data_IF_408294815372
#
_entry.id   IF_408294815372
#
_cell.length_a   1.000
_cell.length_b   1.000
_cell.length_c   1.000
_cell.angle_alpha   90.00
_cell.angle_beta   90.00
_cell.angle_gamma   90.00
#
_symmetry.space_group_name_H-M   'P 1'
#
loop_
_entity.id
_entity.type
_entity.pdbx_description
1 polymer ?
#
# COMPACT_ATOMS: atom_id res chain seq x y z
N UNK A 1 47.68 -4.31 14.30
CA UNK A 1 46.87 -4.35 13.10
C UNK A 1 47.24 -3.42 11.73
N UNK A 2 47.45 -3.95 10.55
CA UNK A 2 47.96 -2.93 9.65
C UNK A 2 46.67 -2.01 9.50
N UNK A 3 47.07 -0.64 9.28
CA UNK A 3 46.05 0.85 9.06
C UNK A 3 45.25 0.82 7.87
N UNK A 4 45.80 -0.07 6.53
CA UNK A 4 45.21 -0.75 5.70
C UNK A 4 43.79 -1.54 5.86
N UNK A 5 43.85 -2.43 6.98
CA UNK A 5 42.82 -3.18 7.10
C UNK A 5 41.72 -2.57 8.11
N UNK A 6 42.12 -1.61 9.37
CA UNK A 6 41.01 -0.71 9.73
C UNK A 6 40.35 0.26 8.55
N UNK A 7 41.28 0.87 7.31
CA UNK A 7 40.45 1.84 6.60
C UNK A 7 39.37 0.83 5.50
N UNK A 8 39.83 -0.57 5.43
CA UNK A 8 38.71 -1.44 4.33
C UNK A 8 37.71 -1.71 5.36
N UNK A 9 37.75 -2.27 6.74
CA UNK A 9 36.91 -2.43 7.68
C UNK A 9 35.68 -0.69 7.93
N UNK A 10 36.17 -0.04 7.68
CA UNK A 10 35.58 1.33 7.65
C UNK A 10 34.27 1.55 6.35
N UNK A 11 35.06 1.37 5.19
CA UNK A 11 34.53 1.46 3.85
C UNK A 11 33.18 0.47 4.05
N UNK A 12 33.71 -0.86 4.24
CA UNK A 12 32.33 -2.04 4.59
C UNK A 12 31.55 -1.72 5.31
N UNK A 13 31.66 -1.03 6.51
CA UNK A 13 30.45 -0.50 7.46
C UNK A 13 29.72 0.61 7.15
N UNK A 14 30.16 1.29 6.34
CA UNK A 14 29.53 2.27 5.67
C UNK A 14 28.70 1.96 4.59
N UNK A 15 29.22 1.05 3.74
CA UNK A 15 28.55 0.33 2.30
C UNK A 15 27.39 -0.24 3.04
N UNK A 16 27.41 -1.14 4.66
CA UNK A 16 26.17 -1.81 4.61
C UNK A 16 25.38 -1.45 5.59
N UNK A 17 25.54 0.52 5.48
CA UNK A 17 24.35 1.47 6.76
C UNK A 17 23.70 1.93 5.13
N UNK A 18 24.57 2.12 4.46
CA UNK A 18 24.62 2.51 3.40
C UNK A 18 22.69 1.56 2.34
N UNK A 19 22.85 0.63 2.24
CA UNK A 19 22.65 -0.42 1.78
C UNK A 19 21.52 -0.82 2.61
N UNK A 20 21.13 -0.91 3.73
CA UNK A 20 20.21 -1.31 4.68
C UNK A 20 19.46 0.07 4.68
N UNK A 21 19.98 1.14 4.60
CA UNK A 21 19.59 2.78 4.62
C UNK A 21 18.74 2.59 3.22
N UNK A 22 19.03 2.12 2.26
CA UNK A 22 17.78 2.10 0.83
C UNK A 22 17.06 1.05 1.28
N UNK A 23 17.19 -0.04 1.24
CA UNK A 23 15.97 -1.31 1.48
C UNK A 23 15.01 -0.84 2.91
N UNK A 24 15.53 -0.01 3.96
CA UNK A 24 14.26 0.56 4.70
C UNK A 24 13.58 1.54 4.21
N UNK A 25 13.86 2.59 3.14
CA UNK A 25 13.11 3.47 2.38
C UNK A 25 12.18 2.58 1.57
N UNK A 26 12.80 1.49 0.80
CA UNK A 26 12.20 1.03 -0.30
C UNK A 26 11.00 -0.04 0.58
N UNK A 27 11.51 -0.80 1.63
CA UNK A 27 9.92 -1.22 2.70
C UNK A 27 9.12 -0.38 3.35
N UNK A 28 9.33 0.79 4.02
CA UNK A 28 8.49 1.20 4.14
C UNK A 28 7.30 2.35 3.36
N UNK A 29 7.85 1.83 1.75
CA UNK A 29 7.24 2.71 1.00
C UNK A 29 5.89 1.32 0.37
N UNK A 30 6.46 0.16 0.63
CA UNK A 30 5.42 -1.48 0.47
C UNK A 30 5.16 -1.25 1.31
N UNK A 31 5.21 -0.99 3.31
CA UNK A 31 4.16 -0.98 3.85
C UNK A 31 3.01 -0.23 3.74
N UNK A 32 3.52 1.19 3.28
CA UNK A 32 2.34 2.21 3.40
C UNK A 32 1.16 1.45 1.90
N UNK A 33 1.58 1.29 0.99
CA UNK A 33 0.78 1.04 -0.15
C UNK A 33 -0.13 -0.36 0.37
N UNK A 34 0.38 -1.48 1.04
CA UNK A 34 -0.22 -2.36 1.99
C UNK A 34 -1.38 -2.04 2.31
N UNK A 35 -1.07 -0.67 3.41
CA UNK A 35 -1.96 -0.44 4.12
C UNK A 35 -2.99 0.65 3.63
N UNK A 36 -2.59 0.78 2.50
CA UNK A 36 -3.49 1.89 1.69
C UNK A 36 -4.68 1.20 0.74
N UNK A 37 -4.26 0.11 0.47
CA UNK A 37 -5.26 -1.10 -0.37
C UNK A 37 -6.35 -2.06 0.77
N UNK A 38 -5.25 -2.22 1.51
CA UNK A 38 -6.32 -2.79 2.55
C UNK A 38 -7.12 -2.02 3.33
N UNK A 39 -7.04 -0.44 3.72
CA UNK A 39 -8.09 0.58 3.95
C UNK A 39 -9.10 0.53 2.71
N UNK A 40 -8.74 0.46 1.05
CA UNK A 40 -9.64 0.37 0.36
C UNK A 40 -10.67 -1.03 0.68
N UNK A 41 -10.01 -1.78 0.80
CA UNK A 41 -10.97 -3.12 1.09
C UNK A 41 -11.70 -3.35 2.49
N UNK A 42 -11.48 -2.77 3.20
CA UNK A 42 -12.19 -2.80 4.55
C UNK A 42 -13.40 -1.35 4.33
N UNK A 43 -12.77 -0.59 3.69
CA UNK A 43 -13.90 0.60 3.50
C UNK A 43 -15.09 -0.19 2.37
N UNK A 44 -15.12 -1.00 1.42
CA UNK A 44 -15.82 -1.35 0.78
C UNK A 44 -16.69 -2.05 1.35
N UNK A 45 -15.98 -3.27 2.18
CA UNK A 45 -16.98 -4.13 3.05
C UNK A 45 -17.54 -3.32 3.75
N UNK A 46 -16.87 -1.99 4.71
CA UNK A 46 -18.03 -1.40 5.52
C UNK A 46 -19.11 -0.66 4.93
N UNK A 47 -18.99 -0.08 3.78
CA UNK A 47 -19.72 0.66 3.05
C UNK A 47 -21.24 -0.28 2.74
N UNK A 48 -21.02 -1.80 2.04
CA UNK A 48 -21.66 -2.70 1.95
C UNK A 48 -22.48 -3.27 3.13
N UNK A 49 -22.19 -2.88 4.25
CA UNK A 49 -22.53 -3.19 5.83
C UNK A 49 -24.80 -2.29 5.45
N UNK A 50 -24.08 -1.17 4.47
CA UNK A 50 -25.27 -0.11 5.05
C UNK A 50 -26.58 -1.06 3.99
N UNK A 51 -27.46 -0.84 4.25
CA UNK A 51 -28.90 -1.18 3.81
C UNK A 51 -29.50 -1.23 2.14
N UNK A 52 -28.48 0.34 2.30
CA UNK A 52 -28.81 0.86 0.48
C UNK A 52 -27.61 1.00 0.10
N UNK A 53 -26.76 0.75 0.14
CA UNK A 53 -25.24 -0.12 -0.39
C UNK A 53 -25.03 -1.30 -0.56
N UNK A 54 -25.13 -1.74 -2.11
CA UNK A 54 -24.89 -3.37 -2.90
C UNK A 54 -24.09 -3.23 -3.96
N UNK A 55 -22.35 -2.96 -3.68
CA UNK A 55 -21.53 -2.95 -4.38
C UNK A 55 -21.32 -4.46 -4.52
N UNK A 56 -21.14 -5.09 -5.98
CA UNK A 56 -20.60 -6.13 -5.79
C UNK A 56 -19.18 -6.79 -5.62
N UNK A 57 -19.04 -7.68 -4.75
CA UNK A 57 -17.62 -7.90 -4.51
C UNK A 57 -17.21 -8.35 -5.51
N UNK A 58 -16.26 -8.23 -6.22
CA UNK A 58 -15.78 -9.03 -7.09
C UNK A 58 -14.21 -8.47 -7.62
N UNK A 59 -13.60 -9.44 -8.57
CA UNK A 59 -12.08 -9.02 -8.94
C UNK A 59 -12.01 -7.11 -9.17
N UNK A 60 -13.52 -6.66 -10.11
CA UNK A 60 -12.98 -5.00 -10.20
C UNK A 60 -12.97 -4.16 -9.39
N UNK A 61 -14.35 -4.69 -8.73
CA UNK A 61 -14.40 -3.43 -7.43
C UNK A 61 -13.30 -3.74 -6.09
N UNK A 62 -12.61 -4.79 -6.22
CA UNK A 62 -11.95 -5.16 -5.32
C UNK A 62 -10.46 -4.44 -5.57
N UNK A 63 -10.61 -4.47 -6.84
CA UNK A 63 -9.21 -3.98 -7.52
C UNK A 63 -9.18 -2.07 -7.62
N UNK A 64 -10.46 -1.87 -7.80
CA UNK A 64 -10.81 -0.09 -8.03
C UNK A 64 -10.78 0.49 -6.22
N UNK A 65 -11.33 -0.42 -5.13
CA UNK A 65 -11.06 0.04 -3.97
C UNK A 65 -9.98 -0.06 -3.06
N UNK A 66 -9.12 -0.98 -3.68
CA UNK A 66 -7.46 -1.40 -3.28
C UNK A 66 -7.15 -0.27 -3.68
N UNK A 67 -6.83 0.06 -4.85
CA UNK A 67 -5.84 0.65 -5.21
C UNK A 67 -6.17 1.84 -5.37
N UNK A 68 -7.55 2.53 -5.33
CA UNK A 68 -8.14 3.80 -5.17
C UNK A 68 -8.58 4.52 -3.38
N UNK A 69 -8.07 3.21 -3.36
CA UNK A 69 -8.60 3.45 -1.40
C UNK A 69 -9.70 3.97 -1.28
N UNK A 70 -10.27 5.21 -0.11
CA UNK A 70 -11.00 5.67 -0.08
C UNK A 70 -11.63 6.71 -1.64
N UNK A 71 -10.85 6.89 -2.52
CA UNK A 71 -11.55 7.63 -3.85
C UNK A 71 -12.23 6.44 -4.17
N UNK A 72 -11.46 5.34 -4.42
CA UNK A 72 -12.06 3.89 -5.39
C UNK A 72 -13.48 3.90 -4.43
N UNK A 73 -13.72 3.77 -3.24
CA UNK A 73 -14.64 3.21 -2.87
C UNK A 73 -15.91 4.38 -3.17
N UNK A 74 -15.58 5.70 -2.93
CA UNK A 74 -16.57 6.71 -3.13
C UNK A 74 -16.41 6.97 -4.98
N UNK A 75 -15.89 6.66 -6.26
CA UNK A 75 -16.39 5.84 -7.45
C UNK A 75 -17.42 5.32 -7.25
N UNK A 76 -16.93 3.77 -6.80
CA UNK A 76 -17.93 2.81 -6.68
C UNK A 76 -19.53 3.51 -6.35
N UNK A 77 -19.45 4.06 -5.07
CA UNK A 77 -20.57 4.48 -4.84
C UNK A 77 -21.25 5.37 -5.81
N UNK A 78 -20.78 5.83 -6.61
CA UNK A 78 -21.61 6.95 -7.29
C UNK A 78 -22.20 6.55 -8.45
N UNK A 79 -20.98 5.40 -8.79
CA UNK A 79 -21.40 4.20 -9.97
C UNK A 79 -22.20 3.57 -9.81
N UNK A 80 -22.77 2.88 -8.26
CA UNK A 80 -24.22 2.24 -8.29
C UNK A 80 -25.26 3.60 -8.18
N UNK A 81 -24.97 4.35 -7.80
CA UNK A 81 -26.39 5.60 -7.73
C UNK A 81 -26.66 6.18 -9.70
N UNK A 82 -26.04 5.65 -10.13
CA UNK A 82 -25.90 5.58 -11.29
C UNK A 82 -26.52 4.74 -12.48
N UNK A 83 -26.82 3.30 -11.18
CA UNK A 83 -27.61 2.44 -11.57
C UNK A 83 -26.48 1.87 -12.96
N UNK A 84 -25.50 1.34 -12.64
CA UNK A 84 -24.85 0.60 -13.59
C UNK A 84 -24.20 -0.53 -13.15
N UNK A 85 -24.58 -0.86 -11.81
CA UNK A 85 -24.87 -2.17 -10.91
C UNK A 85 -25.92 -2.47 -10.34
#
# INVERSE_FOLDING_TARGET
>A
MSIGLIVLGIIIIILIILGIGILAKALKLGVKIILHIILGWVLLFLVNLLPFVDIPVNILTILIAGFGGVIGVIFLLIIQVLGLF
#
